data_IF_889777313297
#
_entry.id   IF_889777313297
#
_cell.length_a   1.000
_cell.length_b   1.000
_cell.length_c   1.000
_cell.angle_alpha   90.00
_cell.angle_beta   90.00
_cell.angle_gamma   90.00
#
_symmetry.space_group_name_H-M   'P 1'
#
loop_
_entity.id
_entity.type
_entity.pdbx_description
1 polymer ?
#
# COMPACT_ATOMS: atom_id res chain seq x y z
N UNK A 1 41.36 -1.77 -9.85
CA UNK A 1 41.01 -2.63 -8.55
C UNK A 1 39.24 -2.36 -9.29
N UNK A 2 38.61 -3.13 -9.20
CA UNK A 2 37.24 -2.63 -9.49
C UNK A 2 36.31 -3.33 -8.75
N UNK A 3 35.55 -2.56 -8.38
CA UNK A 3 34.33 -2.01 -7.49
C UNK A 3 33.01 -3.59 -8.26
N UNK A 4 32.28 -4.03 -7.34
CA UNK A 4 31.46 -4.56 -7.56
C UNK A 4 30.57 -4.64 -7.27
N UNK A 5 29.06 -4.27 -7.42
CA UNK A 5 27.96 -3.56 -6.61
C UNK A 5 27.07 -4.91 -6.79
N UNK A 6 27.13 -5.44 -5.39
CA UNK A 6 25.93 -6.77 -4.87
C UNK A 6 24.26 -6.40 -5.70
N UNK A 7 23.78 -6.40 -6.79
CA UNK A 7 23.14 -6.93 -7.05
C UNK A 7 21.91 -7.08 -5.75
N UNK A 8 20.47 -6.99 -5.51
CA UNK A 8 19.87 -7.08 -4.61
C UNK A 8 18.68 -8.11 -5.13
N UNK A 9 19.10 -10.42 -4.84
CA UNK A 9 18.39 -11.04 -4.98
C UNK A 9 17.15 -10.75 -5.18
N UNK A 10 16.23 -11.20 -6.17
CA UNK A 10 14.77 -11.53 -6.53
C UNK A 10 14.05 -11.64 -5.76
N UNK A 11 12.65 -11.13 -5.24
CA UNK A 11 11.60 -11.90 -4.91
C UNK A 11 11.30 -12.91 -5.27
N UNK A 12 11.33 -14.18 -4.51
CA UNK A 12 10.66 -15.67 -5.58
C UNK A 12 9.25 -15.76 -5.64
N UNK A 13 9.30 -15.88 -6.60
CA UNK A 13 7.44 -16.59 -7.26
C UNK A 13 6.80 -17.22 -6.46
N UNK A 14 5.77 -16.99 -6.18
CA UNK A 14 5.08 -17.80 -5.43
C UNK A 14 4.48 -18.69 -5.87
N UNK A 15 4.83 -19.97 -6.05
CA UNK A 15 4.61 -21.32 -6.78
C UNK A 15 2.79 -21.47 -6.36
N UNK A 16 2.16 -21.21 -7.27
CA UNK A 16 0.72 -21.54 -7.48
C UNK A 16 1.08 -23.00 -7.99
N UNK A 17 0.67 -23.93 -7.01
CA UNK A 17 0.12 -25.10 -7.37
C UNK A 17 -0.29 -25.71 -6.36
N UNK A 18 -1.97 -25.47 -6.17
CA UNK A 18 -2.91 -26.46 -5.97
C UNK A 18 -4.56 -25.94 -6.97
N UNK A 19 -4.92 -26.42 -7.77
CA UNK A 19 -6.26 -26.07 -8.27
C UNK A 19 -6.28 -25.17 -9.93
N UNK A 20 -5.87 -26.65 -10.66
CA UNK A 20 -6.45 -26.41 -11.91
C UNK A 20 -7.32 -27.35 -12.39
N UNK A 21 -8.59 -26.91 -12.21
CA UNK A 21 -10.20 -27.42 -12.27
C UNK A 21 -11.16 -26.70 -12.67
N UNK A 22 -11.50 -25.96 -13.46
CA UNK A 22 -12.86 -25.69 -14.00
C UNK A 22 -13.23 -24.47 -13.80
N UNK A 23 -12.93 -23.73 -13.26
CA UNK A 23 -13.86 -22.37 -12.27
C UNK A 23 -14.63 -21.55 -13.46
N UNK A 24 -15.69 -21.66 -13.27
CA UNK A 24 -16.39 -20.57 -13.68
C UNK A 24 -16.22 -19.19 -12.94
N UNK A 25 -15.76 -18.71 -13.89
CA UNK A 25 -15.33 -17.05 -13.26
C UNK A 25 -16.88 -16.34 -12.61
N UNK A 26 -16.98 -16.53 -11.83
CA UNK A 26 -17.98 -15.44 -10.99
C UNK A 26 -17.15 -14.32 -10.24
N UNK A 27 -16.54 -13.79 -10.85
CA UNK A 27 -15.90 -12.08 -10.22
C UNK A 27 -17.10 -11.06 -10.63
N UNK A 28 -17.40 -10.69 -9.28
CA UNK A 28 -17.97 -9.48 -9.44
C UNK A 28 -17.24 -8.00 -9.43
N UNK A 29 -16.67 -8.27 -10.48
CA UNK A 29 -15.61 -7.30 -10.59
C UNK A 29 -15.40 -6.69 -12.06
N UNK A 30 -15.56 -5.99 -12.56
CA UNK A 30 -15.55 -5.61 -13.64
C UNK A 30 -13.96 -5.98 -14.60
N UNK A 31 -13.89 -7.00 -15.65
CA UNK A 31 -13.04 -7.10 -16.25
C UNK A 31 -13.12 -6.45 -17.69
N UNK A 32 -12.05 -5.89 -17.99
CA UNK A 32 -11.11 -5.14 -19.19
C UNK A 32 -10.37 -5.94 -20.14
N UNK A 33 -10.92 -6.01 -21.13
CA UNK A 33 -9.82 -6.16 -22.08
C UNK A 33 -8.34 -5.36 -22.42
N UNK A 34 -7.56 -5.95 -22.54
CA UNK A 34 -6.46 -5.12 -23.15
C UNK A 34 -6.01 -3.54 -23.77
N UNK A 35 -7.27 -4.03 -24.37
CA UNK A 35 -7.56 -2.46 -25.39
C UNK A 35 -8.44 -1.54 -24.36
N UNK A 36 -9.34 -1.78 -23.45
CA UNK A 36 -10.30 -0.80 -23.04
C UNK A 36 -8.98 -0.39 -21.74
N UNK A 37 -8.36 -1.60 -21.64
CA UNK A 37 -7.19 -0.63 -20.11
C UNK A 37 -6.52 -0.22 -21.17
N UNK A 38 -5.64 -0.20 -21.95
CA UNK A 38 -5.00 0.51 -22.55
C UNK A 38 -5.35 2.04 -22.98
N UNK A 39 -6.58 2.26 -23.11
CA UNK A 39 -7.58 3.51 -23.74
C UNK A 39 -7.74 4.42 -22.61
N UNK A 40 -8.10 3.35 -20.75
CA UNK A 40 -8.36 4.04 -19.89
C UNK A 40 -7.12 4.29 -19.33
N UNK A 41 -5.95 4.06 -19.72
CA UNK A 41 -4.79 4.15 -19.06
C UNK A 41 -3.81 5.42 -19.97
N UNK A 42 -4.28 5.61 -20.96
CA UNK A 42 -4.23 6.50 -21.89
C UNK A 42 -2.33 5.94 -22.07
N UNK A 43 -2.45 5.03 -22.62
CA UNK A 43 -1.09 3.83 -23.07
C UNK A 43 -1.10 2.47 -24.19
N UNK A 44 -0.61 2.34 -25.01
CA UNK A 44 -0.61 0.97 -25.75
C UNK A 44 -0.57 -0.02 -24.68
N UNK A 45 -1.05 -0.88 -25.69
CA UNK A 45 -1.36 -2.10 -25.28
C UNK A 45 -0.31 -3.42 -24.69
N UNK A 46 0.84 -2.66 -25.61
CA UNK A 46 2.62 -3.17 -25.30
C UNK A 46 2.81 -2.86 -23.84
N UNK A 47 2.80 -2.20 -23.90
CA UNK A 47 2.61 -1.29 -21.83
C UNK A 47 1.97 -1.68 -21.08
N UNK A 48 0.36 -1.86 -21.85
CA UNK A 48 -0.88 -2.69 -20.56
C UNK A 48 0.07 -4.63 -20.06
N UNK A 49 0.41 -5.01 -21.53
CA UNK A 49 1.08 -6.62 -21.35
C UNK A 49 2.46 -6.24 -20.13
N UNK A 50 3.43 -5.26 -20.69
CA UNK A 50 4.47 -5.01 -19.56
C UNK A 50 4.08 -4.81 -18.09
N UNK A 51 3.24 -4.26 -18.10
CA UNK A 51 2.60 -3.82 -16.75
C UNK A 51 2.14 -5.00 -15.72
N UNK A 52 1.01 -6.09 -16.78
CA UNK A 52 0.81 -7.26 -16.30
C UNK A 52 1.95 -8.56 -15.96
N UNK A 53 3.06 -8.24 -16.87
CA UNK A 53 4.03 -8.91 -16.20
C UNK A 53 4.70 -8.75 -15.99
N UNK A 54 4.72 -7.36 -14.80
CA UNK A 54 5.30 -6.89 -13.72
C UNK A 54 4.69 -7.02 -12.61
N UNK A 55 3.29 -7.74 -12.75
CA UNK A 55 2.03 -7.84 -11.42
C UNK A 55 1.80 -6.30 -11.20
N UNK A 56 2.29 -5.30 -12.07
CA UNK A 56 1.12 -4.26 -11.33
C UNK A 56 -0.27 -4.40 -12.12
N UNK A 57 -0.74 -5.20 -12.73
CA UNK A 57 -2.07 -5.33 -12.94
C UNK A 57 -3.08 -6.86 -12.77
N UNK A 58 -3.45 -6.62 -11.98
CA UNK A 58 -4.38 -8.07 -11.73
C UNK A 58 -4.80 -8.62 -12.87
N UNK A 59 -4.34 -10.03 -13.36
CA UNK A 59 -4.98 -10.21 -14.34
C UNK A 59 -5.81 -11.50 -14.38
N UNK A 60 -6.69 -11.90 -15.08
CA UNK A 60 -7.16 -13.50 -15.26
C UNK A 60 -7.05 -14.46 -16.37
N UNK A 61 -6.39 -15.38 -16.69
CA UNK A 61 -6.57 -16.07 -18.48
C UNK A 61 -8.06 -15.97 -18.51
N UNK A 62 -7.92 -16.03 -19.61
CA UNK A 62 -9.88 -16.31 -20.39
C UNK A 62 -9.45 -16.85 -21.73
N UNK A 63 -9.57 -18.31 -21.75
CA UNK A 63 -9.09 -18.85 -23.26
C UNK A 63 -7.84 -18.41 -23.18
N UNK A 64 -7.29 -18.08 -24.77
CA UNK A 64 -6.32 -17.78 -25.54
C UNK A 64 -5.67 -16.32 -24.87
N UNK A 65 -6.38 -15.78 -23.78
CA UNK A 65 -6.18 -14.64 -23.71
C UNK A 65 -5.77 -14.44 -22.08
N UNK A 66 -5.85 -12.93 -21.89
CA UNK A 66 -6.30 -12.24 -20.37
C UNK A 66 -6.87 -11.33 -20.08
N UNK A 67 -7.90 -11.14 -19.29
CA UNK A 67 -8.54 -9.85 -18.92
C UNK A 67 -8.23 -9.39 -17.59
N UNK A 68 -8.19 -8.10 -17.34
CA UNK A 68 -7.35 -7.25 -16.26
C UNK A 68 -8.18 -6.69 -15.52
N UNK A 69 -8.74 -6.80 -14.21
CA UNK A 69 -8.99 -5.92 -13.50
C UNK A 69 -9.54 -4.34 -13.71
N UNK A 70 -10.90 -3.95 -14.18
CA UNK A 70 -10.74 -2.17 -13.24
C UNK A 70 -10.46 -1.82 -12.24
N UNK A 71 -10.60 -2.37 -11.45
CA UNK A 71 -9.69 -1.79 -9.83
C UNK A 71 -8.51 -2.03 -10.15
N UNK A 72 -7.51 -2.91 -10.65
CA UNK A 72 -6.13 -2.75 -11.15
C UNK A 72 -6.02 -1.57 -11.96
N UNK A 73 -6.51 -1.60 -13.08
CA UNK A 73 -6.22 -0.44 -14.17
C UNK A 73 -6.34 0.94 -13.38
N UNK A 74 -7.73 1.28 -12.49
CA UNK A 74 -7.79 2.59 -11.89
C UNK A 74 -6.71 2.68 -11.37
N UNK A 75 -6.19 1.76 -10.16
CA UNK A 75 -5.21 1.68 -9.53
C UNK A 75 -4.01 2.67 -10.13
N UNK A 76 -3.58 1.94 -11.60
CA UNK A 76 -2.45 1.94 -12.41
C UNK A 76 -2.82 3.47 -12.69
N UNK A 77 -3.91 3.91 -13.10
CA UNK A 77 -3.81 5.22 -13.53
C UNK A 77 -3.55 6.56 -12.98
N UNK A 78 -4.18 5.94 -11.70
CA UNK A 78 -3.62 7.51 -10.41
C UNK A 78 -2.02 7.54 -10.46
N UNK A 79 -1.14 6.59 -11.13
CA UNK A 79 -0.02 6.79 -10.84
C UNK A 79 0.66 6.83 -12.39
N UNK A 80 0.51 7.27 -13.28
CA UNK A 80 0.79 7.43 -14.31
C UNK A 80 0.89 9.02 -14.92
N UNK A 81 2.05 9.26 -15.52
CA UNK A 81 2.77 10.42 -16.05
C UNK A 81 3.01 11.31 -14.27
N UNK A 82 3.57 10.81 -13.36
CA UNK A 82 4.02 11.20 -11.75
C UNK A 82 5.77 11.06 -11.90
N UNK A 83 6.62 11.96 -11.83
CA UNK A 83 7.82 11.95 -12.40
C UNK A 83 8.37 11.48 -10.85
N UNK A 84 9.46 10.49 -10.54
CA UNK A 84 10.51 10.36 -10.00
C UNK A 84 10.07 8.84 -9.31
N UNK A 85 11.37 7.97 -8.73
CA UNK A 85 11.21 6.90 -8.23
C UNK A 85 10.64 6.85 -6.96
N UNK A 86 9.85 5.82 -6.70
CA UNK A 86 9.30 5.74 -5.11
C UNK A 86 10.47 5.69 -4.87
N UNK A 87 10.00 5.83 -3.28
CA UNK A 87 11.53 5.49 -2.24
C UNK A 87 11.52 3.65 -1.43
N UNK A 88 12.61 3.99 -1.31
CA UNK A 88 12.79 2.15 -0.60
C UNK A 88 12.12 2.30 0.88
N UNK A 89 11.35 1.20 1.34
CA UNK A 89 10.81 0.92 2.24
C UNK A 89 10.87 1.46 3.84
N UNK A 90 12.22 1.41 4.21
CA UNK A 90 12.90 3.27 5.10
C UNK A 90 12.72 4.32 4.88
N UNK A 91 13.15 4.77 3.60
CA UNK A 91 13.23 6.01 3.59
C UNK A 91 11.39 7.06 3.63
N UNK A 92 10.74 5.70 2.85
CA UNK A 92 9.32 6.16 2.82
C UNK A 92 8.70 6.31 4.17
N UNK A 93 8.77 5.00 5.41
CA UNK A 93 8.84 5.37 6.73
C UNK A 93 9.40 6.49 7.23
N UNK A 94 10.25 6.79 7.22
CA UNK A 94 11.14 7.54 7.68
C UNK A 94 10.70 9.23 7.65
N UNK A 95 10.16 9.33 6.37
CA UNK A 95 9.12 10.56 5.72
C UNK A 95 7.90 10.85 6.22
N UNK A 96 6.92 9.86 6.27
CA UNK A 96 5.92 9.52 6.94
C UNK A 96 6.30 9.99 8.60
N UNK A 97 6.93 9.46 9.16
CA UNK A 97 7.42 9.50 10.71
C UNK A 97 7.82 11.00 10.88
N UNK A 98 8.69 11.56 10.02
CA UNK A 98 9.17 12.52 10.33
C UNK A 98 7.99 13.53 9.96
N UNK A 99 6.96 13.34 9.38
CA UNK A 99 5.95 14.66 9.31
C UNK A 99 5.08 13.64 10.68
N UNK A 100 4.74 13.02 10.76
CA UNK A 100 4.30 12.86 12.18
C UNK A 100 4.84 13.35 13.17
N UNK A 101 5.66 14.17 13.29
CA UNK A 101 6.60 14.74 14.13
C UNK A 101 7.73 13.84 14.78
N UNK A 102 7.80 12.49 14.39
CA UNK A 102 8.72 11.55 14.99
C UNK A 102 10.34 11.60 14.39
N UNK A 103 11.10 10.90 14.70
CA UNK A 103 12.66 10.50 14.40
C UNK A 103 12.50 9.25 13.59
N UNK A 104 13.30 9.33 12.84
CA UNK A 104 13.61 7.52 12.68
C UNK A 104 14.70 7.44 12.31
N UNK A 105 14.83 7.18 13.50
CA UNK A 105 16.44 6.56 14.23
C UNK A 105 17.19 5.34 12.83
N UNK A 106 16.70 4.84 12.29
CA UNK A 106 16.99 3.16 11.74
C UNK A 106 17.66 4.50 10.13
N UNK A 107 17.77 5.70 9.98
CA UNK A 107 18.02 6.22 8.86
C UNK A 107 19.29 6.58 9.54
N UNK A 108 20.47 7.26 8.60
CA UNK A 108 21.58 7.67 8.70
C UNK A 108 21.26 9.22 8.62
N UNK A 109 22.32 9.86 9.15
CA UNK A 109 22.19 11.28 9.45
C UNK A 109 21.80 12.14 7.91
N UNK A 110 22.52 11.56 7.08
CA UNK A 110 22.47 11.75 5.71
C UNK A 110 21.21 11.61 5.26
N UNK A 111 20.66 10.75 4.77
CA UNK A 111 19.62 10.34 4.89
C UNK A 111 18.36 11.17 5.05
N UNK A 112 18.65 11.20 6.94
CA UNK A 112 17.34 11.98 7.49
C UNK A 112 17.82 13.87 6.66
N UNK A 113 18.38 14.22 6.69
CA UNK A 113 19.14 15.50 6.18
C UNK A 113 18.33 15.59 4.53
N UNK A 114 18.58 14.74 3.28
CA UNK A 114 18.04 14.63 2.71
C UNK A 114 16.23 14.54 3.07
N UNK A 115 15.81 13.87 3.73
CA UNK A 115 14.33 13.76 4.07
C UNK A 115 13.71 15.12 4.07
N UNK A 116 14.37 15.75 4.99
CA UNK A 116 14.27 17.56 5.23
C UNK A 116 13.92 18.07 4.18
N UNK A 117 15.13 17.98 2.89
CA UNK A 117 14.87 18.79 1.90
C UNK A 117 14.08 18.74 1.14
N UNK A 118 13.59 17.40 1.08
CA UNK A 118 12.56 17.04 -0.02
C UNK A 118 11.41 16.96 0.50
N UNK A 119 10.98 17.31 1.88
CA UNK A 119 9.67 17.85 2.65
C UNK A 119 8.91 18.78 2.86
N UNK A 120 10.22 19.80 2.64
CA UNK A 120 9.91 21.14 2.21
C UNK A 120 9.35 21.40 0.95
N UNK A 121 9.36 20.67 0.17
CA UNK A 121 9.16 20.81 -1.08
C UNK A 121 7.60 20.13 -1.78
N UNK A 122 7.16 19.42 -0.82
CA UNK A 122 6.36 18.27 -0.77
C UNK A 122 4.76 18.56 -1.03
N UNK A 123 3.99 17.81 -1.87
CA UNK A 123 2.63 18.38 -1.62
C UNK A 123 2.32 16.71 -1.26
N UNK A 124 0.73 16.49 -0.99
CA UNK A 124 0.28 15.30 -0.29
C UNK A 124 0.22 14.20 -1.44
N UNK A 125 -0.20 14.62 -3.16
CA UNK A 125 -0.50 13.53 -4.04
C UNK A 125 1.17 12.54 -4.46
N UNK A 126 2.29 13.85 -4.55
CA UNK A 126 3.30 13.69 -4.46
C UNK A 126 4.04 12.64 -3.64
N UNK A 127 3.94 12.86 -2.32
CA UNK A 127 4.12 12.15 -1.33
C UNK A 127 3.51 11.27 -1.46
N UNK A 128 2.35 10.49 -1.68
CA UNK A 128 1.29 9.09 -1.34
C UNK A 128 2.21 8.68 -2.68
N UNK A 129 2.34 8.97 -3.77
CA UNK A 129 3.36 8.53 -4.92
C UNK A 129 4.65 7.85 -4.07
N UNK A 130 5.30 8.67 -3.85
CA UNK A 130 6.51 8.66 -3.39
C UNK A 130 6.80 7.64 -2.34
N UNK A 131 6.24 7.54 -1.55
CA UNK A 131 5.51 6.56 -0.87
C UNK A 131 4.86 5.06 -0.86
N UNK A 132 4.11 4.78 -1.54
CA UNK A 132 3.16 4.03 -1.95
C UNK A 132 4.09 2.35 -2.01
N UNK A 133 5.75 2.21 -1.94
CA UNK A 133 6.36 1.74 -1.77
C UNK A 133 6.86 0.73 -0.40
N UNK A 134 6.06 1.46 0.28
CA UNK A 134 6.65 1.30 2.22
C UNK A 134 6.28 -0.14 2.59
N UNK A 135 4.95 -0.73 1.80
CA UNK A 135 4.21 -2.19 2.07
C UNK A 135 3.46 -2.17 0.94
N UNK A 136 3.44 -3.74 0.67
CA UNK A 136 2.37 -4.36 0.13
C UNK A 136 1.11 -4.97 0.51
N UNK A 137 0.12 -3.92 0.23
CA UNK A 137 -1.23 -4.34 0.46
C UNK A 137 -1.71 -5.19 0.02
N UNK A 138 -3.08 -6.75 0.73
CA UNK A 138 -3.20 -7.19 0.88
C UNK A 138 -4.78 -7.54 1.71
N UNK A 139 -5.40 -8.34 0.59
CA UNK A 139 -7.19 -8.67 1.32
C UNK A 139 -7.51 -9.81 1.50
N UNK A 140 -8.00 -9.77 2.98
CA UNK A 140 -8.52 -10.91 3.58
C UNK A 140 -10.04 -10.93 3.71
N UNK A 141 -11.12 -12.10 3.90
CA UNK A 141 -11.95 -12.39 4.78
C UNK A 141 -11.79 -12.83 6.15
N UNK A 142 -12.26 -12.79 6.54
CA UNK A 142 -12.43 -13.90 8.44
C UNK A 142 -13.88 -13.96 9.16
N UNK A 143 -13.91 -14.35 9.98
CA UNK A 143 -15.14 -14.15 10.82
C UNK A 143 -14.82 -13.30 11.64
N UNK A 144 -16.10 -12.78 12.27
CA UNK A 144 -15.94 -11.79 12.89
C UNK A 144 -15.48 -11.73 14.76
N UNK A 145 -16.00 -13.43 14.90
CA UNK A 145 -14.88 -13.57 16.10
C UNK A 145 -13.56 -13.73 16.16
N UNK A 146 -13.33 -13.33 14.40
CA UNK A 146 -11.58 -13.53 14.55
C UNK A 146 -11.09 -11.83 14.75
N UNK A 147 -11.61 -11.23 14.56
CA UNK A 147 -11.22 -9.83 14.17
C UNK A 147 -10.20 -9.54 15.29
N UNK A 148 -10.66 -8.71 16.78
CA UNK A 148 -9.80 -8.79 17.72
C UNK A 148 -8.85 -9.60 18.02
N UNK A 149 -8.56 -10.66 17.34
CA UNK A 149 -7.32 -11.99 17.49
C UNK A 149 -6.54 -11.08 16.17
N UNK A 150 -6.62 -10.69 15.00
CA UNK A 150 -5.90 -10.06 14.05
C UNK A 150 -5.54 -8.61 14.70
N UNK A 151 -6.74 -7.75 15.34
CA UNK A 151 -6.11 -6.40 15.56
C UNK A 151 -4.87 -7.02 16.74
N UNK A 152 -4.93 -8.14 17.38
CA UNK A 152 -4.18 -7.99 18.41
C UNK A 152 -2.70 -8.47 18.09
N UNK A 153 -2.34 -9.20 16.61
CA UNK A 153 -1.06 -9.94 16.11
C UNK A 153 -1.13 -8.67 14.99
N UNK A 154 -0.96 -7.94 14.71
CA UNK A 154 -0.58 -6.89 13.45
C UNK A 154 -0.55 -5.08 14.41
N UNK A 155 0.58 -4.49 13.66
CA UNK A 155 0.14 -3.29 13.81
C UNK A 155 -0.97 -2.45 13.82
N UNK A 156 -1.79 -1.50 14.21
CA UNK A 156 -2.62 -0.85 13.17
C UNK A 156 -2.58 0.41 12.51
N UNK A 157 -3.83 0.34 11.69
CA UNK A 157 -3.16 1.75 10.96
C UNK A 157 -4.78 2.32 10.86
N UNK A 158 -4.72 3.16 9.89
CA UNK A 158 -6.02 4.16 9.81
C UNK A 158 -7.10 4.27 10.05
N UNK A 159 -8.04 2.60 9.46
CA UNK A 159 -8.92 2.67 9.47
C UNK A 159 -9.57 1.18 10.87
N UNK A 160 -8.73 1.17 11.48
CA UNK A 160 -8.39 0.49 12.45
C UNK A 160 -9.08 1.10 13.90
N UNK A 161 -10.23 0.64 14.18
CA UNK A 161 -11.14 0.70 15.50
C UNK A 161 -10.94 2.64 16.21
N UNK A 162 -10.51 3.05 16.98
CA UNK A 162 -10.58 4.40 16.95
C UNK A 162 -9.87 5.56 16.30
N UNK A 163 -8.46 4.97 15.40
CA UNK A 163 -8.16 5.73 14.84
C UNK A 163 -8.95 6.33 13.45
N UNK A 164 -9.95 5.71 13.09
CA UNK A 164 -10.74 5.86 11.86
C UNK A 164 -11.94 7.75 12.41
N UNK A 165 -11.55 8.03 13.70
CA UNK A 165 -12.05 9.29 14.33
C UNK A 165 -10.74 10.38 14.01
N UNK A 166 -9.65 9.62 13.95
CA UNK A 166 -8.40 10.69 13.70
C UNK A 166 -8.71 11.17 12.05
N UNK A 167 -9.35 10.55 11.70
CA UNK A 167 -9.72 11.23 9.81
C UNK A 167 -10.78 11.42 9.72
N UNK A 168 -11.77 11.76 10.80
CA UNK A 168 -13.17 12.29 10.39
C UNK A 168 -14.27 11.10 9.58
N UNK A 169 -13.37 9.51 9.61
CA UNK A 169 -14.65 8.89 9.22
C UNK A 169 -15.19 8.17 10.28
N UNK A 170 -15.97 7.23 9.69
CA UNK A 170 -16.74 6.10 10.44
C UNK A 170 -16.21 4.66 11.00
N UNK A 171 -15.81 4.47 11.72
CA UNK A 171 -15.28 3.28 11.87
C UNK A 171 -16.44 2.38 11.38
N UNK A 172 -15.56 1.38 10.65
CA UNK A 172 -16.13 0.47 10.46
C UNK A 172 -15.52 -1.30 10.74
N UNK A 173 -16.12 -2.36 10.55
CA UNK A 173 -15.72 -3.70 10.76
C UNK A 173 -14.63 -4.24 10.07
N UNK A 174 -13.75 -2.90 9.28
CA UNK A 174 -12.54 -3.79 8.30
C UNK A 174 -11.74 -3.44 9.56
N UNK A 175 -10.45 -4.17 9.68
CA UNK A 175 -9.10 -4.26 10.23
C UNK A 175 -8.45 -4.14 9.62
N UNK A 176 -7.73 -2.97 9.34
CA UNK A 176 -6.49 -2.57 8.81
C UNK A 176 -4.93 -2.67 9.48
N UNK A 177 -4.09 -3.02 8.89
CA UNK A 177 -2.92 -2.91 9.63
C UNK A 177 -1.79 -3.24 9.01
N UNK A 178 -0.53 -3.45 9.31
CA UNK A 178 0.76 -3.68 9.57
C UNK A 178 1.11 -5.02 10.08
N UNK A 179 1.89 -6.07 9.28
CA UNK A 179 2.51 -7.21 9.51
C UNK A 179 3.68 -7.16 8.68
N UNK A 180 5.24 -7.64 9.27
CA UNK A 180 6.32 -8.49 9.00
C UNK A 180 5.90 -9.34 7.83
N UNK A 181 6.59 -9.62 6.77
CA UNK A 181 6.88 -10.48 6.24
C UNK A 181 7.00 -12.42 6.42
N UNK A 182 7.69 -12.66 7.50
CA UNK A 182 7.76 -13.55 8.31
C UNK A 182 6.95 -14.10 9.45
N UNK A 183 5.79 -12.87 9.73
CA UNK A 183 4.66 -13.22 10.62
C UNK A 183 3.39 -13.79 9.70
N UNK A 184 3.46 -13.13 8.75
CA UNK A 184 2.68 -13.22 7.87
C UNK A 184 1.38 -14.59 7.77
N UNK A 185 2.26 -15.35 7.63
CA UNK A 185 1.87 -16.79 7.65
C UNK A 185 1.20 -17.54 8.88
N UNK A 186 1.99 -17.00 9.81
CA UNK A 186 1.65 -17.28 11.39
C UNK A 186 -0.03 -16.65 11.38
N UNK A 187 -0.34 -15.29 10.71
CA UNK A 187 -1.74 -14.70 11.27
C UNK A 187 -2.55 -14.94 10.09
N UNK A 188 -2.36 -15.47 9.14
CA UNK A 188 -3.04 -16.23 8.02
C UNK A 188 -3.80 -17.55 8.74
N UNK A 189 -2.66 -18.37 9.24
CA UNK A 189 -3.10 -19.79 10.08
C UNK A 189 -3.91 -19.35 11.30
N UNK A 190 -3.80 -18.34 11.71
CA UNK A 190 -4.13 -18.37 13.60
C UNK A 190 -5.59 -17.70 13.31
N UNK A 191 -5.63 -16.26 12.92
CA UNK A 191 -6.90 -15.86 12.63
C UNK A 191 -7.61 -16.77 11.42
N UNK A 192 -7.49 -17.93 10.61
CA UNK A 192 -8.17 -18.12 9.37
C UNK A 192 -8.80 -17.62 8.39
N UNK A 193 -7.52 -16.44 8.07
CA UNK A 193 -7.95 -15.50 7.08
C UNK A 193 -7.91 -16.15 5.44
N UNK A 194 -8.83 -16.11 4.64
CA UNK A 194 -9.08 -15.93 3.13
C UNK A 194 -9.01 -15.34 2.27
N UNK A 195 -8.48 -15.43 1.07
CA UNK A 195 -7.99 -14.59 0.30
C UNK A 195 -9.27 -14.40 -1.39
N UNK A 196 -9.84 -13.90 -1.85
CA UNK A 196 -10.62 -13.79 -3.16
C UNK A 196 -12.04 -14.10 -1.81
N UNK A 197 -12.64 -13.96 -1.46
CA UNK A 197 -13.66 -14.08 -0.13
C UNK A 197 -14.05 -12.59 -0.14
N UNK A 198 -15.30 -12.05 -0.38
CA UNK A 198 -16.40 -10.97 0.13
C UNK A 198 -17.32 -11.57 1.34
N UNK A 199 -17.49 -10.29 1.78
CA UNK A 199 -16.89 -8.81 1.96
C UNK A 199 -15.12 -8.89 2.17
N UNK A 200 -14.68 -7.89 2.20
CA UNK A 200 -13.10 -8.00 2.87
C UNK A 200 -13.46 -7.14 3.99
N UNK A 201 -12.59 -8.03 5.19
CA UNK A 201 -12.39 -7.75 6.58
C UNK A 201 -11.22 -7.51 7.12
N UNK A 202 -10.23 -8.37 6.30
CA UNK A 202 -9.02 -7.70 6.76
C UNK A 202 -8.33 -6.87 5.69
N UNK A 203 -7.59 -5.97 5.88
CA UNK A 203 -6.43 -5.32 5.35
C UNK A 203 -5.19 -5.68 5.48
N UNK A 204 -3.74 -6.30 5.22
CA UNK A 204 -2.76 -6.18 5.71
C UNK A 204 -2.00 -5.26 4.90
N UNK A 205 -1.08 -4.98 5.54
CA UNK A 205 0.18 -4.04 4.88
C UNK A 205 1.60 -4.82 5.21
N UNK A 206 1.90 -5.66 4.17
CA UNK A 206 3.11 -6.45 4.85
C UNK A 206 4.31 -6.17 4.05
N UNK A 207 5.24 -5.72 5.12
CA UNK A 207 6.88 -5.49 4.49
C UNK A 207 7.62 -6.73 5.33
N UNK A 208 8.95 -6.08 4.84
CA UNK A 208 9.83 -6.88 5.35
C UNK A 208 10.55 -6.48 6.55
N UNK A 209 9.90 -5.41 7.15
CA UNK A 209 10.73 -4.76 8.29
C UNK A 209 9.63 -3.53 8.46
N UNK A 210 9.54 -3.54 9.76
CA UNK A 210 8.67 -2.37 10.58
C UNK A 210 9.25 -1.49 11.66
N UNK A 211 9.28 -0.24 11.45
CA UNK A 211 10.09 0.51 12.11
C UNK A 211 9.90 0.55 13.35
N UNK A 212 10.30 0.56 14.84
CA UNK A 212 10.38 0.00 16.26
C UNK A 212 9.24 1.00 16.65
N UNK A 213 8.44 0.27 17.77
CA UNK A 213 7.45 1.24 18.26
C UNK A 213 5.92 0.64 18.87
N UNK A 214 5.71 1.06 19.84
CA UNK A 214 4.38 0.14 20.20
C UNK A 214 3.12 1.31 19.71
N UNK A 215 1.69 0.51 19.83
CA UNK A 215 0.59 0.67 19.44
C UNK A 215 0.61 1.33 17.83
N UNK A 216 -0.49 1.77 17.26
CA UNK A 216 -0.70 2.41 15.98
C UNK A 216 0.13 3.21 15.60
N UNK A 217 0.44 3.06 13.86
CA UNK A 217 1.05 3.43 13.17
C UNK A 217 0.91 4.81 13.21
N UNK A 218 2.33 5.76 12.91
CA UNK A 218 2.00 7.39 13.37
C UNK A 218 0.94 7.71 12.26
N UNK A 219 0.64 9.15 12.58
CA UNK A 219 -0.70 9.42 12.05
C UNK A 219 -0.24 9.71 10.13
N UNK A 220 0.87 9.90 10.07
CA UNK A 220 1.03 10.36 8.25
C UNK A 220 1.31 8.91 7.80
N UNK A 221 1.44 7.49 8.35
CA UNK A 221 1.47 6.14 7.83
C UNK A 221 -0.05 6.03 7.41
N UNK A 222 -0.87 6.52 8.70
CA UNK A 222 -2.05 6.10 8.62
C UNK A 222 -2.94 6.75 7.19
N UNK A 223 -2.49 8.36 7.30
CA UNK A 223 -3.03 9.06 6.42
C UNK A 223 -2.46 8.52 4.85
N UNK A 224 -1.07 8.07 4.43
CA UNK A 224 -1.11 7.48 3.19
C UNK A 224 -1.45 6.32 2.79
N UNK A 225 -1.92 5.07 3.59
CA UNK A 225 -2.97 4.36 3.73
C UNK A 225 -4.10 4.50 3.30
N UNK A 226 -4.66 5.64 3.78
CA UNK A 226 -5.94 6.13 3.50
C UNK A 226 -6.13 6.80 1.77
N UNK A 227 -5.05 7.47 1.86
CA UNK A 227 -4.76 8.47 0.41
C UNK A 227 -4.39 7.28 -0.81
N UNK A 228 -4.10 5.84 -0.23
CA UNK A 228 -4.25 4.88 -1.69
C UNK A 228 -5.68 4.04 -1.70
N UNK A 229 -6.80 4.32 -0.63
CA UNK A 229 -7.93 3.49 -0.89
C UNK A 229 -8.35 3.75 -1.87
N UNK A 230 -9.39 2.89 -2.46
CA UNK A 230 -10.14 2.70 -3.46
C UNK A 230 -11.47 3.60 -3.00
N UNK A 231 -11.83 3.89 -1.58
CA UNK A 231 -12.83 4.51 -0.93
C UNK A 231 -12.80 5.98 -1.34
N UNK A 232 -13.35 6.48 -2.23
CA UNK A 232 -13.13 8.39 -2.30
C UNK A 232 -13.07 8.78 -0.88
N UNK A 233 -14.31 8.92 0.26
CA UNK A 233 -14.22 9.26 1.05
C UNK A 233 -12.61 8.74 2.44
N UNK A 234 -12.10 7.58 2.08
CA UNK A 234 -10.94 7.09 2.88
C UNK A 234 -9.74 7.98 2.15
N UNK A 235 -10.02 8.02 0.88
CA UNK A 235 -8.80 9.15 0.29
C UNK A 235 -8.86 10.36 0.19
N UNK A 236 -9.76 10.98 0.21
CA UNK A 236 -9.95 12.18 0.63
C UNK A 236 -9.40 12.62 1.83
N UNK A 237 -9.69 12.05 2.48
CA UNK A 237 -9.64 12.34 4.21
C UNK A 237 -8.02 12.03 4.24
N UNK A 238 -7.31 10.73 3.63
CA UNK A 238 -5.95 10.96 3.79
C UNK A 238 -5.29 11.77 3.01
N UNK A 239 -5.70 12.11 2.11
CA UNK A 239 -4.92 13.36 1.09
C UNK A 239 -5.04 14.70 1.95
N UNK A 240 -5.95 15.04 2.61
CA UNK A 240 -6.26 16.37 3.74
C UNK A 240 -5.74 16.45 4.78
N UNK A 241 -5.27 15.04 5.52
CA UNK A 241 -4.11 14.71 6.47
C UNK A 241 -3.03 14.86 6.25
N UNK A 242 -2.25 14.54 5.66
CA UNK A 242 -1.17 14.21 4.79
C UNK A 242 -0.78 15.96 4.29
N UNK A 243 -1.72 16.79 3.52
CA UNK A 243 -1.59 18.07 3.58
C UNK A 243 -1.31 18.91 4.56
N UNK A 244 -2.34 18.51 5.74
CA UNK A 244 -2.23 18.98 6.71
C UNK A 244 -0.73 18.94 7.77
N UNK A 245 -0.60 17.72 7.76
CA UNK A 245 0.98 17.46 8.33
C UNK A 245 2.33 18.31 7.54
N UNK A 246 2.39 18.51 6.18
CA UNK A 246 3.12 19.06 5.05
C UNK A 246 3.34 20.42 5.51
N UNK A 247 1.98 21.03 5.56
CA UNK A 247 1.85 22.51 6.17
C UNK A 247 2.59 22.81 7.82
N UNK A 248 2.32 21.74 8.44
CA UNK A 248 2.69 22.11 9.77
C UNK A 248 4.07 21.82 9.72
N UNK A 249 4.75 21.01 8.94
CA UNK A 249 6.03 20.61 9.26
C UNK A 249 6.41 22.08 8.51
N UNK A 250 5.80 22.46 7.81
CA UNK A 250 6.70 23.87 6.70
C UNK A 250 6.82 25.14 7.98
N UNK A 251 5.29 25.07 8.47
CA UNK A 251 5.39 26.27 9.72
C UNK A 251 6.65 26.08 10.24
N UNK A 252 6.77 24.69 11.00
CA UNK A 252 8.11 24.46 12.07
C UNK A 252 9.34 24.73 11.74
N UNK A 253 9.34 24.41 10.52
CA UNK A 253 11.05 24.79 10.18
C UNK A 253 11.12 26.54 9.67
N UNK A 254 10.04 27.20 9.64
CA UNK A 254 10.39 28.51 9.37
C UNK A 254 10.55 29.05 10.86
N UNK A 255 10.01 28.80 11.41
CA UNK A 255 10.15 29.06 13.23
C UNK A 255 11.33 28.67 13.68
N UNK A 256 12.72 27.96 13.52
CA UNK A 256 13.43 27.47 13.83
C UNK A 256 14.60 27.85 13.02
#
# INVERSE_FOLDING_TARGET
>A
MSCRPMYTELFPIWNSSVYNRGMAIRTNRTLLTRREAARRLGVSERRVSALRAAGRLESFPVGGGSLVTEDSVRRQAQWQGADGRPYSPDMAFGALYMLSGLDAPWLGRQQRYRLKGYLRQMDAENLTRLTRRRAMMVEYWCRDSNLAKVEALIRPSAATGALAASFQLTATNVVEGYVTADALDDVIRQCRLKQGTTPVRVRLHVTDGLPAGEGPMPLGVCAADLAESNDPRERRAGLETLQRLIDEYHRKEHQA
#
